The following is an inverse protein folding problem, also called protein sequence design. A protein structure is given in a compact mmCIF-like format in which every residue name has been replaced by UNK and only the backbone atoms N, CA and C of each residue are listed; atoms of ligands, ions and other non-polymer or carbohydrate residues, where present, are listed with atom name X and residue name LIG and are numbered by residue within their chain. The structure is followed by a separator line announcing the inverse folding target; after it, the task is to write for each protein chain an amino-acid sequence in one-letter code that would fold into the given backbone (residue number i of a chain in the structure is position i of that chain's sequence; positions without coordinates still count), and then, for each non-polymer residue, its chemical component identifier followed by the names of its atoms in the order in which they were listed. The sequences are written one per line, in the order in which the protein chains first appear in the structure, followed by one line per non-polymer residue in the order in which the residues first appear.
data_IF_128316080637
#
_entry.id   IF_128316080637
#
_cell.length_a   1.000
_cell.length_b   1.000
_cell.length_c   1.000
_cell.angle_alpha   90.00
_cell.angle_beta   90.00
_cell.angle_gamma   90.00
#
_symmetry.space_group_name_H-M   'P 1'
#
loop_
_entity.id
_entity.type
_entity.pdbx_description
1 polymer ?
#
# COMPACT_ATOMS: atom_id res chain seq x y z
N UNK A 1 3.62 44.63 -13.65
CA UNK A 1 3.06 43.39 -14.92
C UNK A 1 3.31 42.52 -13.81
N UNK A 2 2.90 42.23 -12.73
CA UNK A 2 3.01 40.44 -12.05
C UNK A 2 2.60 39.53 -13.02
N UNK A 3 3.56 38.52 -12.66
CA UNK A 3 3.74 37.46 -13.58
C UNK A 3 2.62 36.32 -12.35
N UNK A 4 1.66 36.15 -13.30
CA UNK A 4 0.56 35.72 -12.63
C UNK A 4 1.21 34.09 -13.29
N UNK A 5 2.40 33.52 -12.67
CA UNK A 5 2.25 31.80 -12.98
C UNK A 5 0.81 31.25 -12.38
N UNK A 6 -0.05 31.10 -13.68
CA UNK A 6 -0.92 30.58 -13.43
C UNK A 6 -0.77 29.36 -13.97
N UNK A 7 -0.38 28.03 -12.74
CA UNK A 7 0.05 26.73 -12.41
C UNK A 7 -1.62 26.19 -13.36
N UNK A 8 -1.48 25.31 -14.06
CA UNK A 8 -2.81 24.58 -14.76
C UNK A 8 -3.09 23.45 -13.71
N UNK A 9 -4.12 23.32 -13.11
CA UNK A 9 -4.43 22.73 -12.10
C UNK A 9 -4.90 20.90 -12.92
N UNK A 10 -4.06 20.49 -13.72
CA UNK A 10 -3.38 19.09 -14.10
C UNK A 10 -3.78 18.25 -12.68
N UNK A 11 -4.29 18.18 -11.74
CA UNK A 11 -3.91 17.05 -10.28
C UNK A 11 -2.56 17.08 -10.23
N UNK A 12 -2.35 18.12 -9.47
CA UNK A 12 -0.75 18.00 -8.38
C UNK A 12 -0.81 17.90 -6.96
N UNK A 13 -0.41 16.51 -7.41
CA UNK A 13 -0.41 16.19 -5.64
C UNK A 13 0.40 17.13 -4.61
N UNK A 14 0.10 17.25 -4.06
CA UNK A 14 0.61 18.32 -2.66
C UNK A 14 2.13 18.17 -2.54
N UNK A 15 2.64 19.33 -3.00
CA UNK A 15 3.86 19.81 -3.09
C UNK A 15 4.50 19.58 -1.51
N UNK A 16 5.44 18.09 -1.60
CA UNK A 16 6.06 17.21 -0.34
C UNK A 16 6.56 18.86 0.70
N UNK A 17 7.28 19.71 -0.32
CA UNK A 17 7.77 20.96 0.62
C UNK A 17 7.29 21.93 0.79
N UNK A 18 6.00 22.13 0.11
CA UNK A 18 5.26 23.13 0.58
C UNK A 18 4.21 23.06 1.42
N UNK A 19 3.44 21.95 1.47
CA UNK A 19 2.40 21.37 2.54
C UNK A 19 3.00 19.65 2.71
N UNK A 20 3.98 19.19 3.60
CA UNK A 20 4.53 18.06 4.12
C UNK A 20 3.48 17.44 5.00
N UNK A 21 2.66 18.08 5.72
CA UNK A 21 1.23 16.89 6.16
C UNK A 21 0.31 16.49 5.78
N UNK A 22 -0.30 17.54 4.42
CA UNK A 22 -1.06 17.22 3.71
C UNK A 22 -0.57 15.77 2.79
N UNK A 23 0.76 16.25 2.03
CA UNK A 23 1.06 14.90 1.54
C UNK A 23 1.59 13.59 2.18
N UNK A 24 1.81 13.72 3.31
CA UNK A 24 1.65 12.50 4.44
C UNK A 24 0.30 11.66 4.43
N UNK A 25 -0.62 12.77 4.83
CA UNK A 25 -1.84 12.08 5.21
C UNK A 25 -2.27 11.85 4.02
N UNK A 26 -2.07 12.17 2.82
CA UNK A 26 -2.38 11.54 1.59
C UNK A 26 -1.93 10.10 1.35
N UNK A 27 -0.51 10.79 1.50
CA UNK A 27 0.25 8.76 1.18
C UNK A 27 -0.45 7.67 2.16
N UNK A 28 -0.32 7.82 3.67
CA UNK A 28 -1.16 7.10 4.59
C UNK A 28 -2.78 6.31 4.11
N UNK A 29 -3.58 7.90 3.43
CA UNK A 29 -5.20 7.03 3.19
C UNK A 29 -4.96 5.89 1.74
N UNK A 30 -3.61 6.60 1.03
CA UNK A 30 -3.13 5.65 -0.29
C UNK A 30 -2.95 4.49 -0.16
N UNK A 31 -2.07 4.31 1.51
CA UNK A 31 -1.44 2.85 2.22
C UNK A 31 -3.20 2.08 2.93
N UNK A 32 -3.73 2.64 3.45
CA UNK A 32 -5.11 2.53 3.89
C UNK A 32 -5.78 1.39 2.99
N UNK A 33 -6.00 2.33 1.79
CA UNK A 33 -6.99 1.56 0.74
C UNK A 33 -6.21 0.47 0.05
N UNK A 34 -4.91 0.38 -0.06
CA UNK A 34 -3.90 -0.94 -0.70
C UNK A 34 -4.32 -1.60 0.46
N UNK A 35 -4.34 -1.63 1.64
CA UNK A 35 -4.45 -2.71 2.59
C UNK A 35 -6.01 -2.89 2.75
N UNK A 36 -7.13 -2.49 2.56
CA UNK A 36 -8.05 -2.63 2.54
C UNK A 36 -8.65 -3.75 0.99
N UNK A 37 -7.74 -3.32 -0.05
CA UNK A 37 -7.81 -4.12 -1.60
C UNK A 37 -6.62 -5.45 -1.33
N UNK A 38 -6.26 -5.73 -0.14
CA UNK A 38 -5.57 -6.85 0.33
C UNK A 38 -4.37 -7.16 -0.31
N UNK A 39 -3.42 -5.99 -0.72
CA UNK A 39 -2.56 -5.58 -1.72
C UNK A 39 -0.81 -5.85 -0.69
N UNK A 40 -0.35 -7.01 -0.95
CA UNK A 40 0.63 -6.59 -0.74
C UNK A 40 1.66 -5.48 -0.93
N UNK A 41 2.86 -5.08 -0.20
CA UNK A 41 3.60 -3.89 0.06
C UNK A 41 4.25 -3.36 -1.48
N UNK A 42 4.36 -4.45 -2.02
CA UNK A 42 5.00 -4.81 -3.39
C UNK A 42 3.91 -3.91 -4.58
N UNK A 43 2.97 -4.58 -4.32
CA UNK A 43 1.59 -4.16 -4.99
C UNK A 43 1.19 -2.81 -4.94
N UNK A 44 0.87 -2.43 -3.55
CA UNK A 44 1.19 -1.14 -3.03
C UNK A 44 1.99 -0.16 -3.71
N UNK A 45 3.26 -0.53 -3.57
CA UNK A 45 4.30 0.35 -4.00
C UNK A 45 4.16 0.93 -5.30
N UNK A 46 3.93 -0.63 -6.33
CA UNK A 46 3.79 0.06 -7.81
C UNK A 46 2.19 0.53 -8.36
N UNK A 47 1.33 0.19 -7.56
CA UNK A 47 0.04 1.03 -7.62
C UNK A 47 0.00 2.49 -7.44
N UNK A 48 0.74 2.66 -6.49
CA UNK A 48 0.98 4.63 -5.60
C UNK A 48 2.14 4.97 -6.75
N UNK A 49 2.72 4.41 -7.38
CA UNK A 49 4.07 5.05 -8.23
C UNK A 49 3.18 5.25 -10.01
N UNK A 50 2.66 3.89 -10.05
CA UNK A 50 1.50 4.24 -11.13
C UNK A 50 0.47 4.72 -11.41
N UNK A 51 -0.58 4.85 -10.62
CA UNK A 51 -1.75 5.41 -10.47
C UNK A 51 -1.79 6.98 -9.50
N UNK A 52 -0.64 7.02 -8.49
CA UNK A 52 -0.83 8.41 -8.54
C UNK A 52 0.28 8.77 -8.51
N UNK A 53 1.72 8.43 -9.02
CA UNK A 53 2.90 8.80 -9.32
C UNK A 53 3.66 9.27 -8.13
N UNK A 54 3.21 8.69 -6.97
CA UNK A 54 4.10 8.81 -5.68
C UNK A 54 5.32 7.94 -5.83
N UNK A 55 6.41 8.67 -5.33
CA UNK A 55 7.84 8.16 -5.06
C UNK A 55 8.44 6.86 -4.51
N UNK A 56 8.11 5.41 -5.27
CA UNK A 56 8.05 4.37 -4.23
C UNK A 56 9.03 4.51 -3.28
N UNK A 57 10.14 5.17 -2.78
CA UNK A 57 10.67 4.99 -1.68
C UNK A 57 10.02 6.18 -0.83
N UNK A 58 8.69 7.29 -1.24
CA UNK A 58 8.18 7.83 -0.32
C UNK A 58 7.51 6.50 0.31
N UNK A 59 6.63 6.30 -0.71
CA UNK A 59 5.81 4.94 0.26
C UNK A 59 6.22 3.94 0.99
N UNK A 60 7.28 3.74 0.77
CA UNK A 60 8.49 2.36 1.34
C UNK A 60 8.91 3.10 3.16
N UNK A 61 8.67 4.00 2.93
CA UNK A 61 8.89 4.80 4.59
C UNK A 61 8.15 5.01 5.13
N UNK A 62 6.96 5.45 4.82
CA UNK A 62 5.63 5.72 5.25
C UNK A 62 5.33 4.41 5.95
N UNK A 63 5.30 3.91 4.66
CA UNK A 63 4.85 1.82 4.88
C UNK A 63 5.94 1.51 6.26
N UNK A 64 6.79 1.70 6.45
CA UNK A 64 7.50 1.28 7.57
C UNK A 64 7.26 2.01 8.97
N UNK A 65 7.21 3.10 8.85
CA UNK A 65 7.08 3.85 9.89
C UNK A 65 5.34 3.51 10.16
N UNK A 66 4.23 3.71 9.61
CA UNK A 66 2.76 2.59 10.05
C UNK A 66 3.29 1.34 10.44
N UNK A 67 4.23 0.43 10.23
CA UNK A 67 4.41 -0.76 10.17
C UNK A 67 5.19 -0.53 12.11
N UNK A 68 5.65 0.32 12.25
CA UNK A 68 6.26 0.42 13.63
C UNK A 68 5.58 0.65 14.74
N UNK A 69 4.72 2.13 14.40
CA UNK A 69 3.83 2.40 14.95
C UNK A 69 2.44 1.40 15.10
N UNK A 70 2.04 0.93 13.85
CA UNK A 70 0.69 -0.21 14.18
C UNK A 70 1.46 -1.84 14.35
N UNK A 71 2.13 -1.92 14.76
CA UNK A 71 2.89 -3.36 14.74
C UNK A 71 1.82 -4.37 14.49
N UNK A 72 0.37 -4.57 15.48
CA UNK A 72 -0.29 -5.28 16.05
C UNK A 72 -1.06 -5.54 14.94
N UNK A 73 -2.00 -4.78 14.18
CA UNK A 73 -2.24 -4.48 12.98
C UNK A 73 -2.14 -4.96 11.74
N UNK A 74 -0.88 -4.93 12.09
CA UNK A 74 0.38 -5.28 10.71
C UNK A 74 0.39 -6.83 10.65
N UNK A 75 0.69 -7.10 12.33
CA UNK A 75 0.08 -8.81 12.59
C UNK A 75 -0.67 -10.04 11.93
N UNK A 76 -1.96 -9.25 12.18
CA UNK A 76 -3.21 -9.87 11.34
C UNK A 76 -3.27 -9.49 10.09
N UNK A 77 -2.93 -8.51 9.73
CA UNK A 77 -2.68 -7.87 8.45
C UNK A 77 -2.07 -9.27 7.50
N UNK A 78 -0.80 -9.36 7.86
CA UNK A 78 0.17 -10.04 7.57
C UNK A 78 -0.32 -11.71 7.73
N UNK A 79 -1.05 -11.70 8.54
CA UNK A 79 -1.73 -13.19 8.47
C UNK A 79 -3.18 -13.50 7.88
N UNK A 80 -3.48 -12.16 7.00
CA UNK A 80 -4.22 -12.48 6.47
C UNK A 80 -4.15 -12.74 4.80
N UNK A 81 -3.25 -11.79 4.78
CA UNK A 81 -2.43 -11.65 3.30
C UNK A 81 -1.59 -13.44 3.06
N UNK A 82 -1.13 -13.87 3.96
CA UNK A 82 -0.02 -15.31 4.13
C UNK A 82 -1.40 -15.99 3.79
N UNK A 83 -2.84 -16.38 4.58
CA UNK A 83 -4.03 -17.05 4.25
C UNK A 83 -4.82 -16.94 3.25
N UNK A 84 -4.81 -15.42 2.75
CA UNK A 84 -5.20 -15.46 1.06
C UNK A 84 -4.02 -16.25 0.03
N UNK A 85 -2.43 -15.99 0.46
CA UNK A 85 -1.62 -16.58 -0.05
C UNK A 85 -2.25 -18.21 -0.27
N UNK A 86 -2.33 -18.83 0.80
CA UNK A 86 -2.71 -20.05 0.60
C UNK A 86 -3.59 -20.59 0.16
N UNK A 87 -5.04 -19.49 0.89
CA UNK A 87 -6.34 -19.89 -0.49
C UNK A 87 -5.79 -19.66 -2.14
N UNK A 88 -5.39 -19.35 -2.53
CA UNK A 88 -4.70 -18.46 -3.89
C UNK A 88 -4.03 -19.80 -4.44
N UNK A 89 -3.18 -20.69 -3.52
CA UNK A 89 -2.64 -21.81 -4.09
C UNK A 89 -3.36 -22.78 -4.17
N UNK A 90 -4.04 -22.87 -3.48
CA UNK A 90 -5.29 -24.17 -3.05
C UNK A 90 -6.26 -24.15 -3.97
N UNK A 91 -6.65 -23.43 -4.51
CA UNK A 91 -7.86 -22.59 -5.97
C UNK A 91 -7.15 -23.26 -6.57
N UNK A 92 -5.54 -22.97 -7.11
CA UNK A 92 -4.57 -22.97 -8.33
C UNK A 92 -4.04 -25.12 -8.53
N UNK A 93 -4.13 -25.50 -7.24
CA UNK A 93 -3.64 -26.48 -7.03
C UNK A 93 -5.20 -27.70 -6.14
N UNK A 94 -5.95 -28.25 -6.94
CA UNK A 94 -7.51 -28.37 -6.71
C UNK A 94 -7.49 -30.27 -6.12
N UNK A 95 -6.02 -30.26 -6.09
CA UNK A 95 -5.56 -31.53 -6.06
C UNK A 95 -4.87 -32.33 -4.76
N UNK A 96 -4.21 -31.55 -3.66
CA UNK A 96 -3.41 -31.97 -2.76
C UNK A 96 -3.73 -32.69 -1.32
N UNK A 97 -5.17 -32.48 -1.30
CA UNK A 97 -6.22 -33.05 -0.21
C UNK A 97 -5.98 -34.29 -0.01
N UNK A 98 -5.37 -34.66 -0.29
CA UNK A 98 -5.19 -36.49 0.51
C UNK A 98 -3.43 -36.69 0.58
N UNK A 99 -3.19 -36.28 1.63
CA UNK A 99 -1.97 -37.41 2.39
C UNK A 99 -2.31 -37.19 4.28
N UNK A 100 -3.05 -37.71 5.26
CA UNK A 100 -1.90 -37.92 6.14
C UNK A 100 -1.35 -36.95 7.38
N UNK A 101 -2.25 -36.36 8.59
CA UNK A 101 -3.03 -37.73 9.71
C UNK A 101 -2.04 -37.36 10.57
N UNK A 102 -2.71 -37.05 12.15
CA UNK A 102 -2.14 -37.07 13.62
C UNK A 102 -2.31 -35.97 14.37
N UNK A 103 -2.58 -36.02 15.12
CA UNK A 103 -2.75 -37.00 16.75
C UNK A 103 -4.16 -36.92 17.74
#
# INVERSE_FOLDING_TARGET
YTNTMHHSHQYPLPCLYCHPHSYIRMVQSLIERCMLFHMSQEQCIRALAEHAGIKPLVTVTVWKELQKENREFFREYLQVDIFKGHQNWLEENPGTDKVNGGS
#
